data_IF_806417023772
#
_entry.id   IF_806417023772
#
_cell.length_a   1.000
_cell.length_b   1.000
_cell.length_c   1.000
_cell.angle_alpha   90.00
_cell.angle_beta   90.00
_cell.angle_gamma   90.00
#
_symmetry.space_group_name_H-M   'P 1'
#
loop_
_entity.id
_entity.type
_entity.pdbx_description
1 polymer ?
#
# COMPACT_ATOMS: atom_id res chain seq x y z
N UNK A 1 23.44 -12.05 20.95
CA UNK A 1 22.22 -12.61 20.11
C UNK A 1 22.52 -11.46 19.09
N UNK A 2 23.11 -12.26 17.77
CA UNK A 2 23.46 -11.04 16.25
C UNK A 2 22.11 -10.66 15.81
N UNK A 3 22.10 -9.09 16.45
CA UNK A 3 20.52 -8.69 15.33
C UNK A 3 21.05 -9.24 13.46
N UNK A 4 19.88 -9.89 12.56
CA UNK A 4 20.19 -10.39 11.22
C UNK A 4 19.98 -8.61 10.83
N UNK A 5 21.19 -7.85 10.65
CA UNK A 5 21.04 -6.95 9.64
C UNK A 5 20.78 -7.47 8.51
N UNK A 6 19.64 -7.41 7.18
CA UNK A 6 19.40 -7.33 6.23
C UNK A 6 20.49 -6.55 5.62
N UNK A 7 21.16 -6.61 4.50
CA UNK A 7 21.91 -5.30 3.75
C UNK A 7 20.88 -4.88 2.84
N UNK A 8 20.17 -3.69 3.30
CA UNK A 8 19.58 -2.74 2.23
C UNK A 8 21.22 -2.30 1.45
N UNK A 9 20.23 -2.70 -0.06
CA UNK A 9 21.21 -1.98 -0.66
C UNK A 9 21.06 -0.83 -1.19
N UNK A 10 21.88 0.29 -0.50
CA UNK A 10 21.87 1.60 -0.52
C UNK A 10 22.19 2.00 -2.03
N UNK A 11 21.47 1.95 -2.64
CA UNK A 11 21.25 3.58 -3.69
C UNK A 11 21.38 4.75 -3.17
N UNK A 12 22.34 4.81 -2.59
CA UNK A 12 22.42 6.23 -2.11
C UNK A 12 21.64 7.36 -2.79
N UNK A 13 20.84 7.85 -2.27
CA UNK A 13 20.19 9.27 -3.18
C UNK A 13 20.99 10.15 -2.89
N UNK A 14 21.12 10.43 -4.43
CA UNK A 14 21.70 11.53 -4.82
C UNK A 14 21.26 12.72 -3.87
N UNK A 15 22.42 14.02 -3.38
CA UNK A 15 21.68 14.98 -2.55
C UNK A 15 20.91 15.97 -2.38
N UNK A 16 20.69 15.84 -4.49
CA UNK A 16 19.52 16.54 -4.38
C UNK A 16 17.78 15.88 -4.16
N UNK A 17 18.14 14.58 -4.39
CA UNK A 17 16.99 13.62 -3.89
C UNK A 17 16.81 13.72 -2.19
N UNK A 18 17.86 13.56 -1.75
CA UNK A 18 17.48 13.95 0.22
C UNK A 18 17.01 15.22 0.22
N UNK A 19 17.73 16.41 -0.52
CA UNK A 19 17.41 17.40 -0.21
C UNK A 19 15.84 17.64 -0.43
N UNK A 20 15.82 17.03 -1.75
CA UNK A 20 13.80 17.30 -2.21
C UNK A 20 12.71 16.29 -1.14
N UNK A 21 13.46 15.15 -0.80
CA UNK A 21 12.50 14.57 -0.20
C UNK A 21 12.21 14.98 1.20
N UNK A 22 13.59 15.68 2.04
CA UNK A 22 13.46 16.68 3.10
C UNK A 22 12.52 17.54 3.14
N UNK A 23 11.94 17.81 1.76
CA UNK A 23 10.57 19.05 1.87
C UNK A 23 9.64 18.42 1.75
N UNK A 24 9.53 17.08 1.40
CA UNK A 24 8.31 16.48 1.06
C UNK A 24 7.89 15.70 2.20
N UNK A 25 7.38 15.91 3.45
CA UNK A 25 6.94 15.04 4.74
C UNK A 25 6.16 14.10 4.45
N UNK A 26 5.52 13.52 3.26
CA UNK A 26 4.72 13.07 3.01
C UNK A 26 4.96 11.82 2.27
N UNK A 27 6.50 12.21 2.01
CA UNK A 27 7.45 10.53 1.53
C UNK A 27 7.17 9.47 2.53
N UNK A 28 6.96 8.37 2.25
CA UNK A 28 7.11 7.44 2.92
C UNK A 28 8.43 6.15 2.82
N UNK A 29 8.44 6.07 1.60
CA UNK A 29 9.56 5.55 0.89
C UNK A 29 9.79 5.78 -0.74
N UNK A 30 10.83 4.37 -0.85
CA UNK A 30 11.70 5.30 -2.26
C UNK A 30 10.20 5.67 -3.44
N UNK A 31 9.46 4.61 -3.39
CA UNK A 31 8.45 4.85 -4.68
C UNK A 31 6.99 5.30 -3.99
N UNK A 32 6.40 5.35 -2.92
CA UNK A 32 5.61 5.52 -2.13
C UNK A 32 5.19 6.73 -1.14
N UNK A 33 3.94 7.89 -1.31
CA UNK A 33 3.95 8.88 -0.38
C UNK A 33 2.81 8.57 0.18
N UNK A 34 2.47 9.40 1.10
CA UNK A 34 1.30 9.26 1.54
C UNK A 34 -0.19 10.14 0.70
N UNK A 35 0.15 11.15 -0.27
CA UNK A 35 -1.12 11.39 -0.33
C UNK A 35 -1.68 10.21 -1.71
N UNK A 36 -1.09 9.35 -2.33
CA UNK A 36 -1.44 8.28 -3.10
C UNK A 36 -2.57 7.47 -2.43
N UNK A 37 -2.50 7.14 -0.62
CA UNK A 37 -3.06 6.51 -0.08
C UNK A 37 -4.44 7.80 0.69
N UNK A 38 -4.21 8.76 0.56
CA UNK A 38 -5.13 9.34 0.50
C UNK A 38 -6.43 10.06 -0.54
N UNK A 39 -5.52 9.87 -1.94
CA UNK A 39 -6.33 9.83 -3.12
C UNK A 39 -7.53 9.36 -3.12
N UNK A 40 -8.70 9.67 -3.56
CA UNK A 40 -9.68 8.89 -4.41
C UNK A 40 -10.19 10.34 -5.22
N UNK A 41 -10.67 9.84 -6.19
CA UNK A 41 -11.35 10.46 -6.89
C UNK A 41 -12.86 10.76 -7.03
N UNK A 42 -13.39 9.50 -6.46
CA UNK A 42 -14.93 9.93 -5.47
C UNK A 42 -15.12 10.91 -4.36
N UNK A 43 -13.85 10.97 -3.98
CA UNK A 43 -13.54 11.72 -2.48
C UNK A 43 -13.38 13.51 -2.92
N UNK A 44 -12.79 13.69 -3.83
CA UNK A 44 -12.71 15.06 -4.95
C UNK A 44 -14.04 15.46 -5.24
N UNK A 45 -14.38 14.45 -6.37
CA UNK A 45 -16.13 14.92 -6.95
C UNK A 45 -16.77 15.28 -5.81
N UNK A 46 -16.45 14.83 -4.75
CA UNK A 46 -17.90 14.44 -3.75
C UNK A 46 -18.01 15.63 -2.59
N UNK A 47 -16.48 16.24 -2.32
CA UNK A 47 -15.93 17.12 -1.43
C UNK A 47 -15.77 16.57 -0.63
N UNK A 48 -15.06 15.07 0.00
CA UNK A 48 -14.99 14.11 0.82
C UNK A 48 -13.94 14.79 1.60
N UNK A 49 -13.63 14.93 2.75
CA UNK A 49 -12.61 14.96 3.67
C UNK A 49 -11.86 13.59 4.01
N UNK A 50 -10.63 12.92 3.03
CA UNK A 50 -10.29 11.29 3.35
C UNK A 50 -9.08 11.44 3.74
N UNK A 51 -8.69 12.38 5.03
CA UNK A 51 -7.70 12.95 5.66
C UNK A 51 -7.49 11.29 7.23
N UNK A 52 -6.87 10.99 6.71
CA UNK A 52 -6.65 9.85 7.80
C UNK A 52 -6.28 10.17 8.96
N UNK A 53 -6.79 9.88 10.25
CA UNK A 53 -6.69 9.92 11.67
C UNK A 53 -4.65 9.08 11.88
N UNK A 54 -4.42 9.96 13.39
CA UNK A 54 -2.81 9.25 12.95
C UNK A 54 -2.62 8.19 13.00
N UNK A 55 -2.95 7.29 13.55
CA UNK A 55 -3.28 5.64 13.60
C UNK A 55 -3.52 5.08 12.24
N UNK A 56 -3.93 5.48 11.31
CA UNK A 56 -4.17 5.06 10.32
C UNK A 56 -3.20 5.31 9.46
N UNK A 57 -2.68 6.77 9.58
CA UNK A 57 -1.22 6.64 8.81
C UNK A 57 -0.02 5.79 9.43
N UNK A 58 0.21 5.93 10.54
CA UNK A 58 0.86 5.02 11.17
C UNK A 58 0.70 3.36 10.49
N UNK A 59 -0.82 2.86 10.34
CA UNK A 59 -0.90 2.03 9.58
C UNK A 59 -0.63 1.61 7.99
N UNK A 60 -0.39 3.21 7.65
CA UNK A 60 0.03 3.20 5.92
C UNK A 60 1.40 2.69 5.66
N UNK A 61 1.92 3.77 6.75
CA UNK A 61 3.24 3.46 6.73
C UNK A 61 4.15 2.51 6.83
N UNK A 62 3.40 1.41 7.92
CA UNK A 62 3.70 -0.03 8.17
C UNK A 62 3.47 -0.66 7.08
N UNK A 63 2.50 -0.57 6.31
CA UNK A 63 1.87 -1.15 4.70
C UNK A 63 3.13 -0.80 3.64
N UNK A 64 3.22 0.57 4.06
CA UNK A 64 4.38 0.56 2.56
C UNK A 64 5.70 -0.11 3.05
N UNK A 65 6.26 0.07 4.15
CA UNK A 65 8.01 -0.04 5.04
C UNK A 65 8.00 -1.42 4.67
N UNK A 66 6.74 -2.40 5.07
CA UNK A 66 6.79 -3.49 5.48
C UNK A 66 6.18 -4.61 4.48
N UNK A 67 5.00 -4.28 3.60
CA UNK A 67 5.00 -5.18 2.47
C UNK A 67 4.91 -4.30 0.83
N UNK A 68 4.35 -3.01 0.45
CA UNK A 68 4.20 -2.81 -0.61
C UNK A 68 5.96 -2.18 -1.12
N UNK A 69 6.81 -1.41 -0.40
CA UNK A 69 8.24 -1.13 -0.74
C UNK A 69 9.05 -2.60 -1.27
N UNK A 70 9.19 -3.39 -0.09
CA UNK A 70 10.00 -4.92 -0.58
C UNK A 70 9.32 -5.51 -2.08
N UNK A 71 7.93 -5.34 -1.69
CA UNK A 71 6.86 -6.23 -3.06
C UNK A 71 7.37 -5.41 -4.41
N UNK A 72 7.56 -3.73 -4.58
CA UNK A 72 8.13 -4.02 -5.78
C UNK A 72 9.33 -3.81 -6.01
N UNK A 73 10.12 -3.57 -5.26
CA UNK A 73 11.81 -3.87 -5.27
C UNK A 73 11.88 -5.70 -5.99
N UNK A 74 10.80 -6.48 -4.98
CA UNK A 74 10.82 -7.66 -5.62
C UNK A 74 10.44 -7.77 -7.38
N UNK A 75 9.46 -7.35 -7.20
CA UNK A 75 8.56 -7.44 -8.89
C UNK A 75 8.81 -6.87 -9.76
N UNK A 76 10.43 -5.85 -9.19
CA UNK A 76 11.20 -4.54 -10.50
C UNK A 76 10.65 -3.46 -10.57
N UNK A 77 11.03 -2.80 -10.08
CA UNK A 77 10.45 -1.23 -9.54
C UNK A 77 10.23 -0.72 -11.19
N UNK A 78 10.56 -1.42 -12.57
CA UNK A 78 9.67 -1.26 -13.76
C UNK A 78 8.45 -1.46 -14.20
N UNK A 79 7.38 -2.46 -13.10
CA UNK A 79 6.90 -2.69 -12.78
C UNK A 79 5.50 -1.41 -12.77
N UNK A 80 5.65 -0.95 -11.53
CA UNK A 80 4.99 -0.09 -10.94
C UNK A 80 4.18 -0.33 -10.30
N UNK A 81 3.71 0.48 -9.41
CA UNK A 81 2.81 -0.42 -8.37
C UNK A 81 1.75 1.25 -8.18
N UNK A 82 0.92 1.34 -9.46
CA UNK A 82 -0.37 2.66 -9.42
C UNK A 82 -1.71 1.94 -7.78
N UNK A 83 -1.34 2.78 -6.97
CA UNK A 83 -2.41 2.76 -5.74
C UNK A 83 -3.67 3.35 -6.67
N UNK A 84 -4.77 2.78 -6.52
CA UNK A 84 -5.75 3.05 -7.23
C UNK A 84 -6.74 3.52 -5.69
N UNK A 85 -6.91 2.73 -4.88
CA UNK A 85 -7.46 3.32 -3.55
C UNK A 85 -6.78 2.70 -2.42
N UNK A 86 -6.20 3.81 -1.21
CA UNK A 86 -5.40 3.69 0.29
C UNK A 86 -6.69 3.39 1.21
N UNK A 87 -6.41 4.79 1.69
CA UNK A 87 -7.43 4.94 3.23
C UNK A 87 -8.77 5.11 2.50
N UNK A 88 -9.54 4.84 3.33
CA UNK A 88 -11.09 5.40 2.87
C UNK A 88 -11.44 5.59 4.62
N UNK A 89 -12.40 7.02 4.72
CA UNK A 89 -13.24 7.31 5.37
C UNK A 89 -14.51 7.01 5.85
N UNK A 90 -15.09 6.76 6.42
CA UNK A 90 -16.31 6.07 6.93
C UNK A 90 -17.36 6.26 5.94
N UNK A 91 -17.56 7.74 5.54
CA UNK A 91 -18.25 8.44 4.47
C UNK A 91 -18.05 7.93 2.92
N UNK A 92 -16.71 8.21 2.52
CA UNK A 92 -16.22 7.31 1.30
C UNK A 92 -16.42 5.89 1.40
N UNK A 93 -15.88 4.83 2.43
CA UNK A 93 -16.12 3.61 2.40
C UNK A 93 -17.46 3.11 1.80
N UNK A 94 -18.65 3.87 2.49
CA UNK A 94 -20.18 4.10 2.39
C UNK A 94 -20.40 4.16 0.89
N UNK A 95 -19.61 5.46 0.28
CA UNK A 95 -20.44 5.98 -0.77
C UNK A 95 -19.50 4.84 -2.14
N UNK A 96 -18.20 4.20 -1.79
CA UNK A 96 -17.98 2.77 -2.99
C UNK A 96 -18.33 2.13 -2.65
N UNK A 97 -19.51 1.49 -1.35
CA UNK A 97 -20.18 -0.04 -1.13
C UNK A 97 -19.02 -0.75 -0.67
N UNK A 98 -17.96 0.08 0.07
CA UNK A 98 -17.25 -0.69 1.21
C UNK A 98 -18.25 -1.38 2.08
N UNK A 99 -17.40 -2.08 2.56
CA UNK A 99 -18.11 -3.12 3.88
C UNK A 99 -17.67 -2.29 5.33
N UNK A 100 -18.28 -2.42 6.32
CA UNK A 100 -18.10 -1.74 7.79
C UNK A 100 -16.69 -2.29 8.20
N UNK A 101 -16.86 -3.46 8.06
CA UNK A 101 -14.96 -3.98 8.14
C UNK A 101 -13.77 -4.08 7.31
N UNK A 102 -14.33 -3.29 6.45
CA UNK A 102 -12.82 -3.06 5.64
C UNK A 102 -11.26 -2.54 6.25
N UNK A 103 -10.44 -3.15 5.69
CA UNK A 103 -8.89 -2.39 6.16
C UNK A 103 -8.74 -1.19 5.52
N UNK A 104 -9.17 -0.96 4.64
CA UNK A 104 -9.19 0.53 4.51
C UNK A 104 -9.15 1.65 5.47
N UNK A 105 -10.34 1.51 6.02
CA UNK A 105 -10.72 2.03 7.23
C UNK A 105 -9.61 2.33 8.30
N UNK A 106 -8.44 1.63 8.51
CA UNK A 106 -7.78 1.16 9.25
C UNK A 106 -6.39 1.84 8.65
N UNK A 107 -6.57 2.09 7.28
CA UNK A 107 -5.19 2.55 6.59
C UNK A 107 -4.24 0.84 6.73
N UNK A 108 -4.88 0.06 6.53
CA UNK A 108 -4.06 -1.51 6.72
C UNK A 108 -4.06 -1.61 5.77
N UNK A 109 -5.04 -1.00 4.49
CA UNK A 109 -5.12 -1.69 3.07
C UNK A 109 -4.75 -1.28 1.75
N UNK A 110 -4.40 -1.44 0.70
CA UNK A 110 -4.59 -0.91 -0.70
C UNK A 110 -5.13 -1.75 -1.67
N UNK A 111 -5.79 -0.60 -2.64
CA UNK A 111 -5.95 -1.79 -3.65
C UNK A 111 -4.94 -0.88 -4.97
N UNK A 112 -4.50 -1.59 -5.90
CA UNK A 112 -3.61 -1.62 -6.67
C UNK A 112 -3.86 -2.03 -7.98
N UNK A 113 -3.70 -0.69 -9.30
CA UNK A 113 -3.86 -1.29 -10.41
C UNK A 113 -3.38 -2.31 -11.26
N UNK A 114 -3.53 -3.74 -11.46
CA UNK A 114 -2.70 -4.54 -12.30
C UNK A 114 -2.70 -4.70 -13.77
N UNK A 115 -3.41 -3.69 -14.54
CA UNK A 115 -3.87 -3.47 -15.82
C UNK A 115 -4.07 -4.96 -16.52
N UNK A 116 -4.75 -6.31 -15.61
CA UNK A 116 -4.86 -7.67 -15.72
C UNK A 116 -3.69 -8.60 -16.14
N UNK A 117 -2.44 -8.11 -15.43
CA UNK A 117 -1.62 -8.85 -15.17
C UNK A 117 -1.79 -9.40 -13.78
N UNK A 118 -1.66 -11.05 -13.85
CA UNK A 118 -1.29 -11.64 -12.55
C UNK A 118 0.17 -11.47 -11.82
N UNK A 119 1.28 -10.49 -12.34
CA UNK A 119 2.61 -10.66 -12.08
C UNK A 119 2.88 -10.13 -10.47
N UNK A 120 2.33 -9.06 -9.91
CA UNK A 120 2.09 -8.69 -8.73
C UNK A 120 1.81 -10.09 -7.65
N UNK A 121 0.96 -10.36 -7.91
CA UNK A 121 0.04 -11.15 -6.80
C UNK A 121 1.19 -12.38 -7.14
N UNK A 122 1.86 -12.67 -8.17
CA UNK A 122 2.92 -14.06 -8.77
C UNK A 122 4.21 -13.65 -7.88
N UNK A 123 4.86 -12.45 -7.78
CA UNK A 123 5.61 -11.64 -7.16
C UNK A 123 5.62 -11.69 -5.76
N UNK A 124 4.22 -11.59 -5.15
CA UNK A 124 4.07 -11.91 -3.53
C UNK A 124 4.22 -12.66 -3.67
N UNK A 125 3.90 -14.08 -3.72
CA UNK A 125 4.19 -15.41 -3.54
C UNK A 125 5.18 -15.37 -3.73
N UNK A 126 5.78 -15.22 -4.41
CA UNK A 126 7.65 -15.44 -4.31
C UNK A 126 8.02 -14.71 -3.41
N UNK A 127 7.75 -14.25 -2.98
CA UNK A 127 8.74 -12.58 -2.03
C UNK A 127 8.39 -13.12 -0.73
N UNK A 128 7.99 -14.18 -0.08
CA UNK A 128 7.66 -14.86 1.19
C UNK A 128 7.21 -13.64 2.28
N UNK A 129 6.73 -12.44 1.29
CA UNK A 129 6.59 -11.23 2.72
C UNK A 129 5.58 -11.61 3.22
N UNK A 130 5.26 -11.05 4.43
CA UNK A 130 4.17 -11.06 5.14
C UNK A 130 2.97 -10.15 4.79
N UNK A 131 1.98 -10.71 5.14
CA UNK A 131 0.35 -10.05 4.99
C UNK A 131 -0.82 -10.48 5.02
N UNK A 132 -1.53 -9.48 5.58
CA UNK A 132 -2.98 -10.33 5.74
C UNK A 132 -3.66 -10.99 4.63
N UNK A 133 -4.63 -10.51 3.92
CA UNK A 133 -5.19 -10.63 2.75
C UNK A 133 -4.33 -10.13 1.20
N UNK A 134 -4.04 -11.17 0.43
CA UNK A 134 -4.15 -10.76 -1.04
C UNK A 134 -5.52 -11.15 -1.68
N UNK A 135 -6.26 -9.92 -2.31
CA UNK A 135 -7.62 -10.33 -3.09
C UNK A 135 -7.27 -9.94 -4.40
N UNK A 136 -7.55 -10.81 -5.41
CA UNK A 136 -7.10 -10.61 -6.87
C UNK A 136 -8.56 -10.48 -7.56
N UNK A 137 -9.02 -9.13 -7.48
CA UNK A 137 -10.37 -9.11 -8.89
C UNK A 137 -9.74 -8.96 -10.38
N UNK A 138 -9.85 -10.34 -10.89
CA UNK A 138 -9.19 -10.04 -12.36
C UNK A 138 -9.91 -9.52 -13.31
N UNK A 139 -11.09 -9.71 -13.39
CA UNK A 139 -12.45 -8.81 -13.89
C UNK A 139 -12.05 -7.32 -13.83
N UNK A 140 -12.26 -6.87 -12.71
CA UNK A 140 -11.73 -5.04 -12.23
C UNK A 140 -10.54 -4.71 -12.51
N UNK A 141 -9.40 -5.81 -12.49
CA UNK A 141 -8.36 -4.98 -12.68
C UNK A 141 -7.40 -4.25 -12.09
N UNK A 142 -7.30 -5.11 -10.69
CA UNK A 142 -6.70 -4.53 -9.71
C UNK A 142 -6.53 -5.95 -8.59
N UNK A 143 -5.69 -5.83 -7.48
CA UNK A 143 -5.77 -6.09 -6.17
C UNK A 143 -5.50 -5.45 -5.09
N UNK A 144 -6.07 -5.92 -4.45
CA UNK A 144 -6.23 -6.03 -2.90
C UNK A 144 -4.86 -6.26 -2.46
N UNK A 145 -4.34 -5.60 -1.32
CA UNK A 145 -3.41 -6.11 -0.56
C UNK A 145 -3.55 -5.37 0.80
N UNK A 146 -3.48 -6.36 2.14
CA UNK A 146 -3.22 -6.20 3.17
C UNK A 146 -2.51 -6.29 4.25
N UNK A 147 -1.94 -5.30 5.32
CA UNK A 147 -0.97 -5.99 6.13
C UNK A 147 -1.47 -5.04 7.45
N UNK A 148 -2.17 -6.11 8.60
CA UNK A 148 -2.13 -5.61 9.92
C UNK A 148 -1.24 -5.42 11.09
N UNK A 149 -1.40 -4.06 11.23
CA UNK A 149 -0.34 -4.07 12.52
C UNK A 149 -0.12 -4.22 13.43
N UNK A 150 -1.14 -4.96 13.80
CA UNK A 150 -1.64 -6.09 15.13
C UNK A 150 -2.40 -6.90 14.88
N UNK A 151 -1.82 -8.22 15.87
CA UNK A 151 -2.52 -9.72 15.65
C UNK A 151 -1.70 -10.43 14.52
N UNK A 152 -2.45 -11.36 14.14
CA UNK A 152 -2.31 -12.21 13.09
C UNK A 152 -2.21 -12.07 11.52
N UNK A 153 -1.19 -11.66 10.78
CA UNK A 153 -1.73 -11.50 9.56
C UNK A 153 -1.66 -13.08 8.77
N UNK A 154 -3.10 -13.57 8.16
CA UNK A 154 -3.44 -14.33 7.78
C UNK A 154 -2.64 -15.16 6.20
N UNK A 155 -2.23 -14.77 5.69
CA UNK A 155 -1.30 -15.14 4.33
C UNK A 155 -2.76 -15.51 3.46
N UNK A 156 -3.87 -14.66 3.48
CA UNK A 156 -4.90 -15.42 2.50
C UNK A 156 -4.93 -14.57 1.26
N UNK A 157 -5.07 -15.88 0.51
CA UNK A 157 -4.62 -15.32 -0.77
C UNK A 157 -6.23 -15.84 -1.49
N UNK A 158 -6.98 -14.71 -2.49
CA UNK A 158 -8.43 -15.23 -2.95
C UNK A 158 -8.31 -14.38 -4.17
N UNK A 159 -9.04 -15.62 -5.45
CA UNK A 159 -9.19 -14.70 -6.47
C UNK A 159 -10.95 -14.76 -6.88
N UNK A 160 -11.06 -13.31 -7.24
CA UNK A 160 -12.02 -13.13 -7.68
C UNK A 160 -12.42 -12.50 -9.43
#
# INVERSE_FOLDING_TARGET
>A
MKECEFPMIDRSLTMAQRAWRGKHRDWISDHFYMGEFIYSAVAVERGLDNTPPPEAQKAIRNLVTKLLEPLREHAGVATGMHISSGYRSEELNRLVGGVENSQHLTGEATDIYTFGSCRLLEALQQSRLNFDQAIYYRRRGFIHLSLKVKGKNRRQVIIK
#
